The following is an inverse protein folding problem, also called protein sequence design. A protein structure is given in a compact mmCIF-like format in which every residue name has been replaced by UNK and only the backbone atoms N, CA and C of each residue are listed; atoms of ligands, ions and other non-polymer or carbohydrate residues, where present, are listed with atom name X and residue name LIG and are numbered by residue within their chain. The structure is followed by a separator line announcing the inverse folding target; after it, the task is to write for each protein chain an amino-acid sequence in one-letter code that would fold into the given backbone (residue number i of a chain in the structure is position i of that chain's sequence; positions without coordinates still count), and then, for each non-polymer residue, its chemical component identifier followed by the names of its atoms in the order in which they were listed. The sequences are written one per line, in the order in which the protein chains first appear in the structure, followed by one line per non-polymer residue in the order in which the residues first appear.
data_IF_856090801770
#
_entry.id   IF_856090801770
#
_cell.length_a   1.000
_cell.length_b   1.000
_cell.length_c   1.000
_cell.angle_alpha   90.00
_cell.angle_beta   90.00
_cell.angle_gamma   90.00
#
_symmetry.space_group_name_H-M   'P 1'
#
loop_
_entity.id
_entity.type
_entity.pdbx_description
1 polymer ?
#
# COMPACT_ATOMS: atom_id res chain seq x y z
N UNK A 1 -20.52 32.22 23.19
CA UNK A 1 -20.35 31.48 22.34
C UNK A 1 -21.84 30.71 21.59
N UNK A 2 -22.21 31.48 20.29
CA UNK A 2 -23.14 30.58 19.71
C UNK A 2 -23.39 29.57 19.22
N UNK A 3 -24.08 28.58 20.20
CA UNK A 3 -23.53 27.09 19.33
C UNK A 3 -24.37 26.62 18.36
N UNK A 4 -23.63 27.19 17.50
CA UNK A 4 -25.02 26.50 15.81
C UNK A 4 -24.96 24.96 15.68
N UNK A 5 -24.94 24.08 16.81
CA UNK A 5 -24.76 22.65 17.08
C UNK A 5 -26.41 21.76 16.55
N UNK A 6 -26.56 21.07 15.77
CA UNK A 6 -27.44 20.39 15.61
C UNK A 6 -27.41 18.66 16.04
N UNK A 7 -28.45 17.98 15.55
CA UNK A 7 -28.12 16.69 16.16
C UNK A 7 -27.46 16.00 15.74
N UNK A 8 -27.17 14.96 16.09
CA UNK A 8 -26.51 13.94 15.79
C UNK A 8 -27.42 12.73 15.32
N UNK A 9 -27.04 12.07 14.23
CA UNK A 9 -27.90 11.00 14.19
C UNK A 9 -27.23 9.39 14.24
N UNK A 10 -27.11 8.36 14.80
CA UNK A 10 -26.40 7.06 14.57
C UNK A 10 -25.75 6.88 15.62
N UNK A 11 -24.67 6.02 16.10
CA UNK A 11 -23.75 5.74 16.97
C UNK A 11 -23.11 6.60 17.98
N UNK A 12 -22.65 6.91 19.16
CA UNK A 12 -21.89 7.23 19.55
C UNK A 12 -20.86 8.25 19.08
N UNK A 13 -20.31 9.32 18.72
CA UNK A 13 -19.29 9.84 17.91
C UNK A 13 -18.05 10.29 18.85
N UNK A 14 -18.55 9.83 20.35
CA UNK A 14 -17.57 10.21 21.20
C UNK A 14 -15.82 9.50 21.01
N UNK A 15 -15.86 8.29 20.58
CA UNK A 15 -15.05 7.45 20.40
C UNK A 15 -13.96 7.75 18.79
N UNK A 16 -14.50 8.59 18.25
CA UNK A 16 -14.19 8.94 17.01
C UNK A 16 -13.85 9.83 16.29
N UNK A 17 -14.35 10.89 16.87
CA UNK A 17 -13.69 12.76 16.74
C UNK A 17 -12.49 12.65 17.76
N UNK A 18 -11.36 13.63 17.27
CA UNK A 18 -10.29 13.93 17.91
C UNK A 18 -10.35 14.65 19.50
N UNK A 19 -10.02 14.47 20.47
CA UNK A 19 -10.16 14.74 21.52
C UNK A 19 -8.95 16.28 22.04
N UNK A 20 -9.30 17.48 22.43
CA UNK A 20 -9.07 18.29 22.78
C UNK A 20 -8.75 18.91 24.06
N UNK A 21 -8.35 19.32 25.18
CA UNK A 21 -8.55 19.52 26.49
C UNK A 21 -9.13 20.98 26.30
N UNK A 22 -8.92 21.56 25.45
CA UNK A 22 -9.82 23.13 25.26
C UNK A 22 -9.28 23.57 23.99
N UNK A 23 -9.72 24.84 23.75
CA UNK A 23 -9.31 25.91 22.72
C UNK A 23 -9.28 27.21 23.15
N UNK A 24 -7.92 27.89 22.21
CA UNK A 24 -7.99 29.36 22.68
C UNK A 24 -9.05 29.70 21.65
N UNK A 25 -9.81 30.95 22.22
CA UNK A 25 -10.69 31.58 21.21
C UNK A 25 -10.12 32.84 20.96
N UNK A 26 -10.41 33.68 19.85
CA UNK A 26 -10.48 34.88 19.58
C UNK A 26 -10.80 35.80 20.82
N UNK A 27 -10.65 37.06 20.87
CA UNK A 27 -10.69 37.84 22.11
C UNK A 27 -12.17 38.35 22.15
N UNK A 28 -12.30 38.69 23.35
CA UNK A 28 -13.97 38.73 23.74
C UNK A 28 -15.02 40.02 22.70
N UNK A 29 -14.30 40.93 22.81
CA UNK A 29 -14.67 41.65 21.45
C UNK A 29 -15.16 41.49 19.80
N UNK A 30 -14.08 40.48 19.53
CA UNK A 30 -13.96 40.09 18.51
C UNK A 30 -15.37 38.80 17.83
N UNK A 31 -15.68 37.94 19.42
CA UNK A 31 -16.04 36.91 19.69
C UNK A 31 -17.54 37.45 19.33
N UNK A 32 -17.78 38.57 20.34
CA UNK A 32 -19.02 39.09 20.37
C UNK A 32 -20.28 39.27 18.82
N UNK A 33 -18.88 40.00 18.18
CA UNK A 33 -19.39 40.52 16.56
C UNK A 33 -19.19 39.88 15.52
N UNK A 34 -18.84 38.66 16.03
CA UNK A 34 -18.65 37.32 14.93
C UNK A 34 -19.87 36.73 14.78
N UNK A 35 -20.26 36.29 13.61
CA UNK A 35 -21.73 35.56 13.04
C UNK A 35 -21.51 34.13 13.65
N UNK A 36 -19.92 33.82 13.59
CA UNK A 36 -19.42 32.22 13.72
C UNK A 36 -18.12 32.12 13.60
N UNK A 37 -18.07 31.07 14.86
CA UNK A 37 -16.50 30.82 15.35
C UNK A 37 -15.95 29.53 14.89
N UNK A 38 -15.50 29.46 14.09
CA UNK A 38 -14.82 27.98 13.93
C UNK A 38 -13.44 28.16 14.51
N UNK A 39 -13.29 26.25 14.66
CA UNK A 39 -11.42 25.78 15.07
C UNK A 39 -10.68 25.45 14.21
N UNK A 40 -9.62 26.21 14.21
CA UNK A 40 -8.37 25.70 13.20
C UNK A 40 -7.65 24.85 13.84
N UNK A 41 -7.66 23.48 13.06
CA UNK A 41 -6.98 21.95 13.50
C UNK A 41 -5.98 21.63 12.56
N UNK A 42 -4.83 21.75 12.70
CA UNK A 42 -3.95 21.10 11.42
C UNK A 42 -3.92 19.78 12.46
N UNK A 43 -3.94 18.01 11.46
CA UNK A 43 -3.63 17.20 11.85
C UNK A 43 -2.43 16.52 10.93
N UNK A 44 -1.05 16.52 10.89
CA UNK A 44 0.00 15.67 10.20
C UNK A 44 -0.49 14.32 10.49
N UNK A 45 -0.52 13.58 9.28
CA UNK A 45 -0.13 12.50 9.54
C UNK A 45 0.82 11.52 10.20
N UNK A 46 1.63 10.51 10.17
CA UNK A 46 2.55 9.58 10.76
C UNK A 46 3.85 10.14 10.10
N UNK A 47 4.06 10.99 8.53
CA UNK A 47 4.82 11.00 7.99
C UNK A 47 5.21 12.66 7.71
N UNK A 48 4.27 13.38 8.63
CA UNK A 48 4.44 14.90 8.95
C UNK A 48 3.60 15.59 7.46
N UNK A 49 2.97 14.90 6.86
CA UNK A 49 2.61 15.22 6.01
C UNK A 49 0.70 15.70 6.06
N UNK A 50 -0.13 17.20 6.15
CA UNK A 50 -1.19 17.18 5.79
C UNK A 50 -2.26 16.24 4.69
N UNK A 51 -2.93 15.85 4.89
CA UNK A 51 -3.64 14.92 3.63
C UNK A 51 -5.27 15.50 3.90
N UNK A 52 -5.63 15.52 5.07
CA UNK A 52 -6.50 15.51 5.48
C UNK A 52 -6.97 16.66 6.64
N UNK A 53 -8.24 17.15 6.25
CA UNK A 53 -8.27 18.01 7.81
C UNK A 53 -9.93 17.89 8.41
N UNK A 54 -10.06 17.46 10.04
CA UNK A 54 -11.12 17.44 10.56
C UNK A 54 -12.16 18.69 10.34
N UNK A 55 -13.37 18.25 10.14
CA UNK A 55 -14.19 19.61 9.78
C UNK A 55 -15.04 19.49 11.22
N UNK A 56 -14.66 18.52 12.26
CA UNK A 56 -15.54 18.83 13.70
C UNK A 56 -14.20 18.20 14.77
N UNK A 57 -14.36 18.27 15.58
CA UNK A 57 -13.25 17.90 16.72
C UNK A 57 -14.13 17.83 18.01
N UNK A 58 -13.67 17.18 18.87
CA UNK A 58 -14.09 16.74 20.36
C UNK A 58 -13.42 17.93 21.48
N UNK A 59 -14.06 18.51 21.92
CA UNK A 59 -13.46 19.15 22.95
C UNK A 59 -13.94 19.19 24.28
N UNK A 60 -13.93 18.72 25.41
CA UNK A 60 -13.99 18.70 26.48
C UNK A 60 -15.38 18.06 26.33
N UNK A 61 -16.12 16.84 25.85
CA UNK A 61 -17.15 16.21 25.43
C UNK A 61 -18.62 16.97 24.67
N UNK A 62 -17.70 18.17 24.14
CA UNK A 62 -18.43 19.02 22.90
C UNK A 62 -18.00 18.97 21.95
N UNK A 63 -18.99 19.08 20.66
CA UNK A 63 -18.14 19.21 19.26
C UNK A 63 -18.06 20.40 18.74
N UNK A 64 -17.09 20.91 18.50
CA UNK A 64 -16.68 22.23 17.46
C UNK A 64 -16.34 22.18 15.70
N UNK A 65 -16.81 22.67 15.79
CA UNK A 65 -16.82 22.65 14.03
C UNK A 65 -15.37 23.59 13.54
N UNK A 66 -14.47 23.33 12.76
CA UNK A 66 -13.30 23.60 11.78
C UNK A 66 -14.08 25.06 11.31
N UNK A 67 -13.04 25.46 11.23
CA UNK A 67 -13.03 27.13 10.32
C UNK A 67 -14.07 27.44 9.60
N UNK A 68 -13.20 26.13 8.26
CA UNK A 68 -14.05 25.52 6.98
C UNK A 68 -15.55 25.34 6.69
N UNK A 69 -15.88 24.94 7.47
CA UNK A 69 -17.28 23.76 8.13
C UNK A 69 -18.33 25.21 8.35
N UNK A 70 -17.69 25.84 9.17
CA UNK A 70 -18.63 27.01 9.88
C UNK A 70 -18.82 28.64 8.94
N UNK A 71 -17.37 28.61 8.06
CA UNK A 71 -17.74 29.22 7.35
C UNK A 71 -18.70 29.23 5.58
N UNK A 72 -18.70 27.59 5.73
CA UNK A 72 -19.86 27.34 4.29
C UNK A 72 -21.05 27.23 5.10
N UNK A 73 -21.35 27.20 6.08
CA UNK A 73 -23.08 26.61 6.82
C UNK A 73 -23.59 28.84 6.68
N UNK A 74 -22.31 29.45 6.93
CA UNK A 74 -22.95 31.02 6.99
C UNK A 74 -23.14 31.73 5.84
N UNK A 75 -22.62 30.93 4.29
CA UNK A 75 -22.18 31.22 3.13
C UNK A 75 -24.10 30.85 2.83
N UNK A 76 -24.23 29.53 3.42
CA UNK A 76 -25.73 28.76 3.06
C UNK A 76 -26.29 29.75 3.84
N UNK A 77 -26.71 30.44 4.52
CA UNK A 77 -27.29 31.13 5.27
C UNK A 77 -28.09 30.23 5.98
N UNK A 78 -27.46 28.80 6.72
CA UNK A 78 -27.37 27.85 7.47
C UNK A 78 -27.59 27.73 8.48
N UNK A 79 -28.47 27.83 10.38
CA UNK A 79 -28.00 28.12 11.39
C UNK A 79 -27.44 26.70 12.07
N UNK A 80 -27.58 25.49 11.13
CA UNK A 80 -27.17 24.16 12.00
C UNK A 80 -26.36 23.38 11.17
N UNK A 81 -25.64 22.44 12.01
CA UNK A 81 -25.32 21.37 11.60
C UNK A 81 -26.11 20.01 11.74
N UNK A 82 -25.83 18.88 11.25
CA UNK A 82 -26.44 17.10 11.08
C UNK A 82 -25.22 16.77 10.95
N UNK A 83 -24.81 15.81 12.23
CA UNK A 83 -23.76 14.43 12.01
C UNK A 83 -24.34 12.94 11.80
N UNK A 84 -23.99 12.27 10.83
CA UNK A 84 -24.44 11.12 10.54
C UNK A 84 -23.63 10.28 11.29
N UNK A 85 -23.22 9.65 12.30
CA UNK A 85 -22.21 8.49 12.65
C UNK A 85 -22.95 6.77 12.50
N UNK A 86 -22.08 6.42 12.08
CA UNK A 86 -22.39 4.77 11.65
C UNK A 86 -21.43 3.75 12.96
N UNK A 87 -21.74 2.44 12.48
CA UNK A 87 -20.41 1.55 13.48
C UNK A 87 -19.22 1.74 13.20
N UNK A 88 -18.75 2.23 12.02
CA UNK A 88 -17.09 2.36 11.74
C UNK A 88 -16.93 4.09 11.69
N UNK A 89 -17.57 4.98 12.49
CA UNK A 89 -17.65 6.04 12.72
C UNK A 89 -18.38 7.42 12.71
N UNK A 90 -18.19 8.36 11.91
CA UNK A 90 -18.85 9.57 11.91
C UNK A 90 -18.85 9.25 9.84
N UNK A 91 -19.60 9.41 9.04
CA UNK A 91 -19.88 8.64 8.29
C UNK A 91 -20.17 10.15 7.25
N UNK A 92 -20.97 11.50 7.41
CA UNK A 92 -21.06 12.48 7.01
C UNK A 92 -21.29 13.49 7.45
N UNK A 93 -20.96 14.76 6.91
CA UNK A 93 -21.37 16.12 8.04
C UNK A 93 -22.98 17.00 7.45
N UNK A 94 -23.99 17.22 7.30
CA UNK A 94 -24.60 17.65 6.63
C UNK A 94 -24.98 19.33 7.06
N UNK A 95 -24.95 20.31 5.94
CA UNK A 95 -25.12 21.46 6.49
C UNK A 95 -27.04 21.63 5.17
N UNK A 96 -27.90 21.63 6.25
CA UNK A 96 -29.34 20.80 5.40
C UNK A 96 -29.50 22.48 4.46
N UNK A 97 -29.48 23.45 4.50
CA UNK A 97 -29.79 24.38 3.11
C UNK A 97 -28.48 24.36 1.83
N UNK A 98 -27.45 23.47 2.41
CA UNK A 98 -26.62 23.29 0.95
C UNK A 98 -26.15 22.13 0.87
N UNK A 99 -25.34 20.91 1.23
CA UNK A 99 -25.41 19.70 1.13
C UNK A 99 -24.65 18.73 2.01
N UNK A 100 -24.96 17.19 1.81
CA UNK A 100 -23.88 16.55 2.30
C UNK A 100 -22.51 16.32 1.98
N UNK A 101 -21.55 16.19 3.15
CA UNK A 101 -20.20 16.14 2.90
C UNK A 101 -19.80 14.67 3.34
N UNK A 102 -18.97 14.11 3.14
CA UNK A 102 -18.66 13.10 3.33
C UNK A 102 -17.13 13.07 3.99
N UNK A 103 -17.25 12.24 5.10
CA UNK A 103 -16.43 11.89 5.93
C UNK A 103 -15.22 10.89 6.06
N UNK A 104 -14.43 10.88 6.33
CA UNK A 104 -13.52 9.39 6.61
C UNK A 104 -14.15 9.26 8.20
N UNK A 105 -14.08 8.04 8.87
CA UNK A 105 -14.41 7.44 10.58
C UNK A 105 -14.20 8.73 11.46
N UNK A 106 -13.46 10.21 11.25
CA UNK A 106 -13.08 10.54 12.46
C UNK A 106 -13.66 11.94 12.02
N UNK A 107 -14.37 12.01 11.08
CA UNK A 107 -14.95 13.54 10.86
C UNK A 107 -13.62 14.47 9.91
N UNK A 108 -12.99 13.95 9.27
CA UNK A 108 -11.97 14.09 8.14
C UNK A 108 -12.76 14.30 6.87
N UNK A 109 -12.35 15.16 6.33
CA UNK A 109 -12.04 15.67 5.17
C UNK A 109 -10.67 15.26 4.20
N UNK A 110 -10.20 14.35 3.45
CA UNK A 110 -9.49 14.14 2.02
C UNK A 110 -9.38 15.63 1.27
N UNK A 111 -8.47 16.70 1.27
CA UNK A 111 -8.11 17.79 0.88
C UNK A 111 -7.45 17.57 -0.58
N UNK A 112 -8.33 18.13 -1.54
CA UNK A 112 -7.90 18.35 -3.24
C UNK A 112 -6.98 19.58 -3.22
N UNK A 113 -5.97 19.23 -3.68
CA UNK A 113 -4.78 20.14 -3.46
C UNK A 113 -4.80 20.84 -5.14
N UNK A 114 -5.50 20.38 -5.92
CA UNK A 114 -5.33 20.88 -7.61
C UNK A 114 -6.20 22.58 -7.25
N UNK A 115 -6.79 22.48 -6.45
CA UNK A 115 -7.43 24.57 -6.24
C UNK A 115 -6.31 24.48 -5.65
N UNK A 116 -5.89 25.91 -6.26
CA UNK A 116 -4.92 26.96 -4.77
C UNK A 116 -5.92 28.13 -5.28
N UNK A 117 -5.62 28.44 -3.74
CA UNK A 117 -6.39 30.32 -3.55
C UNK A 117 -5.48 31.22 -4.14
N UNK A 118 -5.63 32.49 -5.01
CA UNK A 118 -5.42 33.79 -4.96
C UNK A 118 -4.97 34.63 -3.41
N UNK A 119 -3.59 34.62 -3.74
CA UNK A 119 -3.38 35.28 -2.49
C UNK A 119 -2.94 36.78 -2.87
N UNK A 120 -3.41 38.13 -2.44
CA UNK A 120 -3.04 39.42 -2.68
C UNK A 120 -2.73 40.09 -1.29
N UNK A 121 -1.30 41.02 -1.17
CA UNK A 121 -1.65 41.67 -0.84
C UNK A 121 -2.23 42.48 -0.15
N UNK A 122 -2.69 43.27 1.34
CA UNK A 122 -3.88 43.59 1.53
C UNK A 122 -3.22 45.69 1.23
N UNK A 123 -2.20 46.10 1.03
CA UNK A 123 -1.78 47.57 0.59
C UNK A 123 -1.68 47.11 -1.21
N UNK A 124 -1.89 46.29 -1.97
CA UNK A 124 -2.07 46.66 -3.34
C UNK A 124 -3.72 46.91 -3.06
N UNK A 125 -4.38 47.06 -4.54
CA UNK A 125 -5.30 47.31 -5.06
C UNK A 125 -6.13 45.94 -5.06
N UNK A 126 -6.86 45.84 -4.46
CA UNK A 126 -7.44 44.39 -4.21
C UNK A 126 -8.82 44.06 -5.17
N UNK A 127 -8.71 43.47 -6.21
CA UNK A 127 -9.85 42.81 -6.95
C UNK A 127 -11.08 43.08 -6.48
N UNK A 128 -12.61 43.23 -7.47
CA UNK A 128 -13.90 42.37 -7.10
C UNK A 128 -13.73 41.64 -5.93
N UNK A 129 -14.33 41.72 -4.86
CA UNK A 129 -14.21 40.68 -3.76
C UNK A 129 -16.15 40.64 -3.80
N UNK A 130 -16.93 41.23 -4.24
CA UNK A 130 -18.49 40.66 -4.46
C UNK A 130 -19.07 39.03 -4.72
N UNK A 131 -19.50 38.46 -3.78
CA UNK A 131 -20.00 37.35 -3.79
C UNK A 131 -18.79 36.48 -3.81
N UNK A 132 -17.98 36.53 -2.91
CA UNK A 132 -16.43 35.99 -2.76
C UNK A 132 -16.15 35.34 -1.58
N UNK A 133 -15.88 34.26 -0.83
CA UNK A 133 -15.15 34.10 0.16
C UNK A 133 -13.85 34.60 0.17
N UNK A 134 -13.68 35.60 1.33
CA UNK A 134 -12.16 36.06 1.92
C UNK A 134 -11.35 35.61 2.69
N UNK A 135 -10.31 35.00 2.77
CA UNK A 135 -10.03 34.85 4.16
C UNK A 135 -8.31 35.72 4.18
N UNK A 136 -8.34 36.12 5.44
CA UNK A 136 -7.66 37.68 6.35
C UNK A 136 -6.84 36.37 6.69
N UNK A 137 -5.62 36.98 6.25
CA UNK A 137 -4.38 36.19 6.92
C UNK A 137 -3.32 37.07 6.79
N UNK A 138 -2.22 36.82 8.05
CA UNK A 138 -0.96 37.01 8.54
C UNK A 138 -0.02 36.45 8.23
N UNK A 139 0.84 36.61 6.93
CA UNK A 139 2.09 35.57 6.09
C UNK A 139 3.41 35.86 6.93
N UNK A 140 3.48 37.13 7.52
CA UNK A 140 4.57 37.67 7.99
C UNK A 140 5.45 36.24 9.09
N UNK A 141 6.56 36.19 8.59
CA UNK A 141 7.22 35.19 8.93
C UNK A 141 7.64 35.04 10.38
N UNK A 142 7.18 34.21 10.95
CA UNK A 142 7.34 33.94 12.54
C UNK A 142 5.59 33.70 13.44
N UNK A 143 5.00 34.71 12.59
CA UNK A 143 3.61 34.50 12.75
C UNK A 143 2.54 33.31 12.41
N UNK A 144 3.08 32.82 11.31
CA UNK A 144 2.08 31.33 10.43
C UNK A 144 3.40 30.52 10.41
N UNK A 145 2.94 29.12 10.70
CA UNK A 145 3.67 28.31 10.14
C UNK A 145 3.15 27.15 8.86
N UNK A 146 4.37 27.63 8.21
CA UNK A 146 4.32 26.33 7.03
C UNK A 146 4.26 25.11 7.19
N UNK A 147 3.14 24.22 6.51
CA UNK A 147 2.56 23.42 6.23
C UNK A 147 3.04 22.41 5.51
N UNK A 148 3.71 21.22 5.46
CA UNK A 148 4.15 19.91 4.45
C UNK A 148 2.73 19.31 4.05
N UNK A 149 2.30 19.42 2.57
CA UNK A 149 1.76 18.89 1.69
C UNK A 149 2.10 17.90 0.75
N UNK A 150 1.08 16.84 0.36
CA UNK A 150 1.57 16.54 -1.55
C UNK A 150 2.13 17.39 -2.16
N UNK A 151 1.21 18.66 -2.17
CA UNK A 151 1.94 19.59 -3.18
C UNK A 151 3.79 20.24 -2.81
N UNK A 152 3.90 20.08 -1.85
CA UNK A 152 4.91 20.75 -1.56
C UNK A 152 4.31 22.10 0.20
N UNK A 153 5.02 22.29 0.34
CA UNK A 153 4.96 23.17 1.51
C UNK A 153 3.81 24.60 1.07
N UNK A 154 2.99 24.96 2.24
CA UNK A 154 2.11 26.04 1.69
C UNK A 154 1.77 26.49 3.56
N UNK A 155 1.21 27.42 3.15
CA UNK A 155 0.73 27.90 4.35
C UNK A 155 -0.50 27.46 5.05
N UNK A 156 -0.67 27.80 6.24
CA UNK A 156 -1.70 27.56 7.27
C UNK A 156 -3.83 27.84 6.70
N UNK A 157 -3.60 29.29 6.02
CA UNK A 157 -4.32 29.88 5.61
C UNK A 157 -5.00 29.18 3.95
N UNK A 158 -3.81 28.23 3.13
CA UNK A 158 -4.10 27.82 2.44
C UNK A 158 -4.30 26.35 2.39
N UNK A 159 -4.57 25.78 3.33
CA UNK A 159 -5.32 24.93 4.12
C UNK A 159 -7.28 24.72 4.21
N UNK A 160 -7.37 26.18 4.77
CA UNK A 160 -8.86 26.56 4.91
C UNK A 160 -9.11 26.73 3.04
N UNK A 161 -8.44 27.76 2.56
CA UNK A 161 -8.89 27.74 1.00
C UNK A 161 -9.46 26.00 0.54
N UNK A 162 -8.40 25.66 0.36
CA UNK A 162 -8.12 24.28 -0.18
C UNK A 162 -9.34 23.03 0.41
N UNK A 163 -9.46 23.52 1.51
CA UNK A 163 -10.74 22.40 2.48
C UNK A 163 -12.18 23.33 1.50
N UNK A 164 -12.32 24.54 1.65
CA UNK A 164 -13.65 25.08 1.21
C UNK A 164 -13.77 24.49 -0.14
N UNK A 165 -12.75 24.32 -0.99
CA UNK A 165 -12.60 24.17 -2.25
C UNK A 165 -12.85 22.87 -2.30
N UNK A 166 -12.94 22.10 -1.84
CA UNK A 166 -13.02 20.75 -1.69
C UNK A 166 -14.36 20.19 -1.68
N UNK A 167 -15.18 21.09 -0.50
CA UNK A 167 -16.22 21.21 -0.23
C UNK A 167 -16.97 21.67 -1.51
N UNK A 168 -16.77 22.93 -1.47
CA UNK A 168 -17.80 23.26 -2.44
C UNK A 168 -17.95 23.02 -4.06
N UNK A 169 -16.46 22.06 -4.63
CA UNK A 169 -16.23 21.31 -6.06
C UNK A 169 -17.00 20.24 -5.86
N UNK A 170 -17.14 19.87 -5.07
CA UNK A 170 -18.10 18.35 -4.73
C UNK A 170 -16.76 17.50 -5.04
N UNK A 171 -15.56 17.27 -5.08
CA UNK A 171 -14.42 16.13 -5.09
C UNK A 171 -13.85 15.98 -4.15
N UNK A 172 -14.68 15.13 -2.83
CA UNK A 172 -14.63 14.70 -1.82
C UNK A 172 -13.91 13.57 -2.52
N UNK A 173 -12.59 12.97 -2.38
CA UNK A 173 -11.99 11.90 -2.19
C UNK A 173 -12.52 11.51 -1.00
N UNK A 174 -12.72 10.04 -0.68
CA UNK A 174 -13.27 9.05 0.15
C UNK A 174 -12.42 7.71 -0.32
N UNK A 175 -11.68 7.20 1.26
CA UNK A 175 -12.22 6.13 1.29
C UNK A 175 -12.59 4.91 1.79
N UNK A 176 -13.87 4.23 1.27
CA UNK A 176 -14.85 3.03 2.17
C UNK A 176 -14.46 2.37 2.93
N UNK A 177 -15.27 1.75 3.65
CA UNK A 177 -14.68 0.93 4.39
C UNK A 177 -14.55 -0.59 4.35
N UNK A 178 -15.65 -0.97 2.71
CA UNK A 178 -15.21 -1.82 2.26
C UNK A 178 -13.72 -1.92 1.31
N UNK A 179 -12.97 -0.62 1.15
CA UNK A 179 -11.35 -0.82 0.73
C UNK A 179 -10.38 -1.64 0.92
N UNK A 180 -10.22 -1.49 2.39
CA UNK A 180 -9.53 -2.27 3.33
C UNK A 180 -9.24 -4.27 2.85
N UNK A 181 -10.75 -4.16 2.76
CA UNK A 181 -11.54 -5.73 2.64
C UNK A 181 -10.89 -6.52 0.85
N UNK A 182 -11.36 -5.21 0.23
CA UNK A 182 -10.95 -5.61 -1.22
C UNK A 182 -9.37 -5.49 -1.34
N UNK A 183 -8.69 -4.85 -0.77
CA UNK A 183 -7.20 -4.79 -0.85
C UNK A 183 -6.50 -5.62 -0.07
N UNK A 184 -6.74 -6.49 0.79
CA UNK A 184 -7.03 -7.94 1.50
C UNK A 184 -7.04 -9.52 0.40
N UNK A 185 -8.24 -9.19 -0.42
CA UNK A 185 -8.52 -9.49 -1.09
C UNK A 185 -7.95 -9.91 -2.30
N UNK A 186 -7.95 -8.75 -3.22
CA UNK A 186 -6.99 -9.06 -4.15
C UNK A 186 -5.60 -9.42 -3.63
N UNK A 187 -4.91 -8.90 -2.63
CA UNK A 187 -3.74 -9.15 -2.65
C UNK A 187 -3.48 -10.58 -2.41
N UNK A 188 -4.44 -11.42 -1.55
CA UNK A 188 -4.46 -12.72 -0.92
C UNK A 188 -4.72 -13.73 -2.33
N UNK A 189 -5.47 -13.57 -2.92
CA UNK A 189 -6.35 -14.26 -4.55
C UNK A 189 -5.23 -14.11 -5.38
N UNK A 190 -4.84 -12.95 -5.81
CA UNK A 190 -3.68 -13.04 -6.66
C UNK A 190 -2.12 -13.31 -6.30
N UNK A 191 -1.83 -13.56 -4.78
CA UNK A 191 -0.55 -14.27 -4.08
C UNK A 191 -1.18 -15.58 -4.26
N UNK A 192 -2.27 -15.95 -3.75
CA UNK A 192 -2.41 -17.60 -4.50
C UNK A 192 -2.45 -18.23 -5.64
N UNK A 193 -3.02 -17.04 -7.04
CA UNK A 193 -3.10 -17.62 -8.24
C UNK A 193 -1.40 -17.42 -8.50
N UNK A 194 -0.65 -17.07 -8.38
CA UNK A 194 0.70 -17.26 -8.59
C UNK A 194 1.39 -17.52 -8.05
N UNK A 195 1.13 -18.31 -6.92
CA UNK A 195 1.54 -19.15 -5.82
C UNK A 195 1.34 -20.91 -6.80
N UNK A 196 0.24 -20.95 -7.04
CA UNK A 196 -0.07 -22.29 -7.65
C UNK A 196 0.47 -22.33 -9.04
N UNK A 197 -0.04 -20.84 -10.01
CA UNK A 197 1.12 -21.08 -11.40
C UNK A 197 2.79 -21.14 -10.94
N UNK A 198 3.19 -21.14 -10.15
CA UNK A 198 4.70 -21.19 -10.00
C UNK A 198 4.75 -22.66 -9.85
N UNK A 199 3.71 -23.21 -8.74
CA UNK A 199 3.95 -24.79 -8.28
C UNK A 199 3.79 -25.79 -9.55
N UNK A 200 2.39 -25.17 -10.48
CA UNK A 200 1.78 -26.39 -10.89
C UNK A 200 2.37 -26.48 -12.71
N UNK A 201 3.09 -25.18 -12.81
CA UNK A 201 3.32 -24.64 -14.30
C UNK A 201 4.82 -24.44 -14.38
N UNK A 202 5.42 -24.17 -15.34
CA UNK A 202 6.84 -23.89 -15.38
C UNK A 202 6.86 -22.22 -14.93
N UNK A 203 8.10 -22.10 -13.87
CA UNK A 203 8.35 -20.72 -13.43
C UNK A 203 8.12 -19.30 -14.43
N UNK A 204 8.03 -19.36 -15.84
CA UNK A 204 7.98 -18.28 -16.57
C UNK A 204 6.30 -18.22 -16.55
N UNK A 205 5.22 -18.89 -16.29
CA UNK A 205 4.27 -18.49 -16.42
C UNK A 205 3.49 -17.68 -15.51
N UNK A 206 4.30 -17.96 -14.58
CA UNK A 206 4.19 -17.13 -13.36
C UNK A 206 4.81 -15.53 -13.39
N UNK A 207 6.06 -15.20 -14.10
CA UNK A 207 6.65 -14.35 -14.89
C UNK A 207 5.44 -13.37 -15.53
N UNK A 208 4.86 -14.13 -16.36
CA UNK A 208 4.11 -13.00 -17.18
C UNK A 208 3.00 -12.89 -16.48
N UNK A 209 2.57 -13.61 -15.44
CA UNK A 209 1.33 -13.50 -14.51
C UNK A 209 1.33 -12.11 -14.13
N UNK A 210 2.55 -12.06 -13.40
CA UNK A 210 2.71 -10.83 -12.30
C UNK A 210 2.84 -9.85 -13.23
N UNK A 211 3.07 -9.09 -14.18
CA UNK A 211 2.77 -7.99 -14.89
C UNK A 211 1.06 -7.88 -15.15
N UNK A 212 0.77 -8.70 -15.19
CA UNK A 212 -0.98 -8.57 -15.56
C UNK A 212 -1.43 -8.35 -14.38
N UNK A 213 -1.14 -9.01 -13.13
CA UNK A 213 -1.46 -8.42 -11.77
C UNK A 213 -1.29 -7.28 -11.55
N UNK A 214 0.18 -6.78 -11.36
CA UNK A 214 0.76 -5.68 -11.07
C UNK A 214 0.08 -4.25 -11.69
N UNK A 215 0.06 -4.57 -13.06
CA UNK A 215 -1.13 -3.44 -14.04
C UNK A 215 -2.51 -3.63 -13.78
N UNK A 216 -3.31 -4.53 -13.48
CA UNK A 216 -4.62 -4.41 -13.36
C UNK A 216 -4.73 -3.62 -11.72
N UNK A 217 -4.11 -4.08 -10.78
CA UNK A 217 -3.90 -3.37 -9.54
C UNK A 217 -3.62 -1.91 -9.55
N UNK A 218 -2.75 -1.54 -10.69
CA UNK A 218 -2.35 0.02 -10.94
C UNK A 218 -3.75 0.84 -11.55
N UNK A 219 -4.21 -0.15 -12.86
CA UNK A 219 -5.34 0.64 -14.16
C UNK A 219 -6.44 0.63 -13.09
N UNK A 220 -6.62 -0.69 -11.63
CA UNK A 220 -7.96 -0.35 -11.31
C UNK A 220 -7.90 0.54 -10.82
N UNK A 221 -6.97 0.99 -9.56
CA UNK A 221 -6.90 1.99 -8.67
C UNK A 221 -7.16 2.82 -9.12
N UNK A 222 -6.56 3.29 -10.07
CA UNK A 222 -6.41 4.61 -11.19
C UNK A 222 -7.96 4.71 -11.54
N UNK A 223 -8.47 4.06 -12.49
CA UNK A 223 -10.15 4.11 -12.62
C UNK A 223 -11.30 4.13 -11.47
N UNK A 224 -11.31 3.76 -10.19
CA UNK A 224 -11.67 3.91 -9.07
C UNK A 224 -12.17 5.66 -8.64
N UNK A 225 -10.53 5.75 -8.56
CA UNK A 225 -10.09 7.08 -8.16
C UNK A 225 -10.47 8.55 -9.00
N UNK A 226 -10.57 8.18 -10.77
CA UNK A 226 -10.87 9.42 -11.99
C UNK A 226 -12.35 8.95 -11.60
N UNK A 227 -12.75 8.15 -11.53
CA UNK A 227 -14.80 7.81 -12.07
C UNK A 227 -15.20 7.85 -10.55
N UNK A 228 -14.77 7.43 -9.20
CA UNK A 228 -15.17 7.36 -8.15
C UNK A 228 -15.01 8.71 -6.97
N UNK A 229 -13.71 9.10 -7.48
CA UNK A 229 -12.84 9.68 -6.19
C UNK A 229 -11.81 8.45 -5.19
N UNK A 230 -12.72 7.03 -5.00
CA UNK A 230 -12.30 6.18 -4.06
C UNK A 230 -10.58 5.99 -4.23
N UNK A 231 -10.21 6.17 -2.83
CA UNK A 231 -8.91 6.16 -2.49
C UNK A 231 -8.74 4.62 -2.49
N UNK A 232 -7.72 4.05 -3.14
CA UNK A 232 -7.58 2.66 -2.82
C UNK A 232 -6.56 2.31 -3.28
N UNK A 233 -5.70 1.85 -2.26
CA UNK A 233 -4.13 1.20 -2.11
C UNK A 233 -3.77 0.25 -3.39
N UNK A 234 -3.06 0.71 -3.93
CA UNK A 234 -2.60 -0.18 -5.34
C UNK A 234 -1.37 -0.82 -4.90
N UNK A 235 -0.64 -0.15 -3.57
CA UNK A 235 1.14 -0.66 -3.56
C UNK A 235 0.41 -1.97 -2.69
N UNK A 236 0.01 -2.09 -1.73
CA UNK A 236 0.09 -2.87 -0.99
C UNK A 236 0.00 -4.31 -1.55
N UNK A 237 -1.42 -4.64 -2.66
CA UNK A 237 -1.40 -5.81 -3.43
C UNK A 237 -0.11 -5.89 -4.14
N UNK A 238 0.51 -4.98 -4.84
CA UNK A 238 1.45 -5.27 -6.05
C UNK A 238 2.45 -5.79 -4.66
N UNK A 239 2.94 -4.95 -3.69
CA UNK A 239 3.99 -5.35 -2.98
C UNK A 239 3.83 -6.84 -2.59
N UNK A 240 2.86 -7.03 -1.95
CA UNK A 240 2.46 -8.59 -1.63
C UNK A 240 2.49 -10.22 -2.25
N UNK A 241 2.21 -9.35 -3.78
CA UNK A 241 1.77 -10.10 -4.80
C UNK A 241 3.43 -11.15 -5.16
N UNK A 242 4.33 -8.98 -5.08
CA UNK A 242 5.64 -9.79 -6.03
C UNK A 242 6.50 -10.50 -4.70
N UNK A 243 6.51 -9.96 -3.70
CA UNK A 243 7.28 -10.97 -2.68
C UNK A 243 6.88 -12.20 -2.19
N UNK A 244 5.18 -12.48 -2.41
CA UNK A 244 4.76 -14.09 -2.36
C UNK A 244 5.24 -14.70 -3.52
N UNK A 245 5.06 -14.36 -4.67
CA UNK A 245 5.96 -15.00 -6.17
C UNK A 245 7.18 -14.92 -6.20
N UNK A 246 8.36 -13.94 -5.23
CA UNK A 246 9.76 -14.37 -5.37
C UNK A 246 10.15 -15.10 -4.55
N UNK A 247 9.49 -15.43 -3.49
CA UNK A 247 9.77 -16.51 -2.60
C UNK A 247 9.89 -17.65 -3.10
N UNK A 248 8.20 -17.57 -3.56
CA UNK A 248 7.55 -19.29 -4.20
C UNK A 248 8.73 -19.83 -5.53
N UNK A 249 8.84 -18.74 -6.60
CA UNK A 249 9.78 -18.65 -7.71
C UNK A 249 11.05 -19.20 -7.00
N UNK A 250 11.83 -18.24 -6.10
CA UNK A 250 12.81 -19.15 -5.57
C UNK A 250 13.45 -20.56 -4.91
N UNK A 251 12.25 -20.80 -4.20
CA UNK A 251 11.59 -21.96 -3.44
C UNK A 251 11.41 -23.34 -4.76
N UNK A 252 11.07 -23.02 -5.64
CA UNK A 252 10.52 -23.80 -7.22
C UNK A 252 12.31 -24.19 -7.60
N UNK A 253 12.78 -22.71 -7.82
CA UNK A 253 14.39 -22.94 -8.67
C UNK A 253 15.47 -23.61 -8.03
N UNK A 254 15.39 -23.70 -6.61
CA UNK A 254 15.98 -24.49 -5.24
C UNK A 254 16.06 -26.32 -5.77
N UNK A 255 14.19 -26.29 -5.61
CA UNK A 255 13.96 -27.86 -5.64
C UNK A 255 14.87 -28.06 -7.01
N UNK A 256 14.31 -27.46 -7.97
CA UNK A 256 15.01 -28.03 -9.76
C UNK A 256 16.54 -28.18 -9.97
N UNK A 257 16.95 -26.98 -8.88
CA UNK A 257 18.76 -27.21 -8.93
C UNK A 257 18.89 -28.34 -8.22
N UNK A 258 18.45 -28.24 -6.96
CA UNK A 258 18.45 -30.01 -6.27
C UNK A 258 18.61 -31.18 -6.92
N UNK A 259 17.24 -31.40 -7.71
CA UNK A 259 17.11 -32.46 -8.72
C UNK A 259 17.93 -32.70 -9.76
N UNK A 260 18.85 -31.23 -10.43
CA UNK A 260 19.72 -31.46 -10.97
C UNK A 260 21.29 -32.12 -10.79
N UNK A 261 21.20 -31.43 -9.46
CA UNK A 261 22.44 -32.22 -8.63
C UNK A 261 22.82 -33.28 -8.32
N UNK A 262 21.29 -33.72 -7.72
CA UNK A 262 20.99 -35.44 -7.11
C UNK A 262 22.08 -36.24 -8.74
N UNK A 263 20.69 -36.47 -9.62
CA UNK A 263 20.81 -36.77 -10.84
C UNK A 263 22.55 -36.88 -11.49
N UNK A 264 22.87 -35.52 -11.42
CA UNK A 264 24.49 -35.33 -11.86
C UNK A 264 25.35 -36.38 -10.93
N UNK A 265 24.98 -36.25 -9.84
CA UNK A 265 25.68 -37.30 -8.70
C UNK A 265 25.52 -38.44 -9.03
N UNK A 266 24.28 -39.15 -9.19
CA UNK A 266 24.10 -40.50 -9.37
C UNK A 266 25.11 -40.46 -10.94
N UNK A 267 24.85 -40.17 -11.95
CA UNK A 267 25.90 -40.49 -13.20
C UNK A 267 27.44 -40.36 -13.11
N UNK A 268 27.62 -39.39 -11.54
CA UNK A 268 29.17 -39.22 -11.86
C UNK A 268 29.74 -40.78 -11.04
N UNK A 269 29.19 -41.34 -10.56
CA UNK A 269 29.66 -42.49 -10.02
C UNK A 269 29.95 -43.92 -11.20
N UNK A 270 29.20 -43.67 -12.27
CA UNK A 270 28.95 -44.47 -13.69
C UNK A 270 29.81 -43.69 -14.56
N UNK A 271 30.28 -42.83 -14.90
CA UNK A 271 30.62 -42.44 -15.76
C UNK A 271 31.61 -41.40 -15.71
N UNK A 272 32.67 -40.89 -16.77
CA UNK A 272 33.97 -40.30 -15.97
C UNK A 272 33.18 -38.48 -16.17
N UNK A 273 33.94 -37.98 -15.90
CA UNK A 273 33.30 -36.15 -15.53
C UNK A 273 33.66 -35.63 -17.25
N UNK A 274 34.38 -36.05 -18.04
CA UNK A 274 34.48 -35.93 -18.93
C UNK A 274 33.74 -36.26 -20.12
N UNK A 275 33.03 -37.77 -19.75
CA UNK A 275 31.66 -38.21 -20.48
C UNK A 275 30.61 -37.56 -20.32
N UNK A 276 30.74 -37.40 -18.76
CA UNK A 276 29.39 -36.59 -18.30
C UNK A 276 29.14 -35.79 -19.41
N UNK A 277 29.86 -34.35 -19.56
CA UNK A 277 30.28 -33.04 -19.99
C UNK A 277 29.85 -33.13 -21.24
N UNK A 278 30.10 -35.07 -22.25
CA UNK A 278 30.58 -34.94 -23.59
C UNK A 278 28.78 -35.12 -24.18
N UNK A 279 28.53 -36.20 -22.89
CA UNK A 279 26.68 -36.41 -23.06
C UNK A 279 25.81 -34.89 -22.59
N UNK A 280 26.01 -34.04 -21.72
CA UNK A 280 25.74 -33.38 -21.75
C UNK A 280 25.73 -31.58 -22.34
N UNK A 281 26.81 -31.80 -23.17
CA UNK A 281 26.62 -30.97 -24.55
C UNK A 281 26.00 -31.13 -25.78
N UNK A 282 26.14 -33.01 -25.89
CA UNK A 282 25.51 -33.42 -26.55
C UNK A 282 24.57 -34.69 -26.75
N UNK A 283 23.61 -34.39 -26.58
CA UNK A 283 22.68 -35.19 -25.64
C UNK A 283 21.99 -35.90 -26.76
N UNK A 284 22.08 -36.17 -27.95
CA UNK A 284 22.25 -37.06 -28.88
C UNK A 284 22.57 -38.07 -29.08
N UNK A 285 24.13 -37.82 -28.27
CA UNK A 285 24.77 -38.96 -28.87
C UNK A 285 24.71 -40.52 -27.77
N UNK A 286 23.53 -39.91 -26.55
CA UNK A 286 22.44 -40.77 -25.52
C UNK A 286 22.13 -41.87 -26.91
N UNK A 287 21.59 -41.64 -27.81
CA UNK A 287 21.12 -42.95 -28.78
C UNK A 287 21.43 -43.35 -29.98
N UNK A 288 22.42 -42.41 -30.37
CA UNK A 288 22.92 -42.71 -31.99
C UNK A 288 25.02 -43.58 -31.62
N UNK A 289 24.87 -43.20 -30.33
CA UNK A 289 26.54 -43.24 -29.71
C UNK A 289 27.39 -42.83 -30.58
N UNK A 290 28.63 -43.24 -30.55
CA UNK A 290 29.90 -42.42 -31.32
C UNK A 290 30.91 -43.36 -31.54
N UNK A 291 31.46 -43.37 -32.95
CA UNK A 291 32.48 -44.22 -33.28
C UNK A 291 34.08 -43.54 -32.07
N UNK A 292 34.72 -43.79 -31.77
CA UNK A 292 36.32 -43.41 -30.76
C UNK A 292 37.27 -44.39 -31.20
N UNK A 293 38.22 -44.31 -31.53
CA UNK A 293 39.71 -45.08 -31.06
C UNK A 293 39.80 -44.76 -29.49
N UNK A 294 39.61 -46.00 -29.39
CA UNK A 294 40.02 -46.32 -27.76
C UNK A 294 41.33 -47.47 -27.38
N UNK A 295 41.90 -47.16 -25.74
CA UNK A 295 42.54 -48.16 -25.80
C UNK A 295 41.92 -48.83 -24.26
N UNK A 296 41.89 -49.72 -24.86
CA UNK A 296 41.16 -51.27 -23.53
C UNK A 296 42.38 -51.81 -23.04
N UNK A 297 42.38 -51.63 -21.57
CA UNK A 297 43.58 -52.54 -20.92
C UNK A 297 42.42 -52.92 -19.84
N UNK A 298 42.51 -54.50 -19.79
CA UNK A 298 41.88 -55.36 -18.54
C UNK A 298 42.70 -55.76 -17.91
N UNK A 299 42.30 -55.07 -16.48
CA UNK A 299 42.85 -55.98 -15.24
C UNK A 299 42.34 -56.79 -14.61
N UNK A 300 42.91 -57.89 -14.05
CA UNK A 300 42.27 -59.01 -13.08
C UNK A 300 42.76 -58.90 -11.51
N UNK A 301 42.12 -59.23 -10.72
CA UNK A 301 42.78 -59.59 -9.10
C UNK A 301 43.23 -61.18 -9.20
N UNK A 302 44.42 -61.52 -8.90
CA UNK A 302 45.12 -63.06 -9.17
C UNK A 302 44.36 -62.99 -7.47
N UNK A 303 43.76 -64.01 -7.43
CA UNK A 303 43.44 -65.16 -6.33
C UNK A 303 42.35 -64.47 -5.63
N UNK A 304 40.97 -63.39 -6.39
CA UNK A 304 40.36 -62.76 -6.33
C UNK A 304 38.72 -63.74 -5.96
N UNK A 305 39.06 -64.96 -5.98
CA UNK A 305 38.34 -66.06 -5.26
C UNK A 305 38.39 -66.92 -3.85
N UNK A 306 39.38 -67.10 -3.99
CA UNK A 306 39.76 -67.04 -2.27
C UNK A 306 39.69 -65.57 -1.38
N UNK A 307 40.07 -64.80 -1.95
CA UNK A 307 39.92 -63.73 -0.79
C UNK A 307 38.62 -63.31 -1.05
N UNK A 308 37.36 -63.60 -1.74
CA UNK A 308 36.25 -63.39 -1.59
C UNK A 308 35.95 -64.09 -0.32
N UNK A 309 35.92 -65.43 -0.28
CA UNK A 309 35.41 -66.55 0.04
C UNK A 309 36.48 -66.92 1.69
N UNK A 310 37.30 -65.52 1.85
CA UNK A 310 37.42 -65.07 3.25
C UNK A 310 37.05 -64.26 3.58
N UNK A 311 36.40 -63.62 3.19
CA UNK A 311 35.08 -62.59 3.58
C UNK A 311 34.07 -63.01 4.21
N UNK A 312 33.25 -64.16 3.56
CA UNK A 312 32.27 -64.94 3.94
C UNK A 312 30.85 -64.18 3.70
N UNK A 313 30.85 -63.47 4.47
CA UNK A 313 29.07 -63.06 4.86
C UNK A 313 29.45 -61.77 4.75
N UNK A 314 30.95 -61.15 4.96
CA UNK A 314 31.17 -59.64 5.32
C UNK A 314 31.41 -59.08 3.83
N UNK A 315 30.48 -59.13 3.24
CA UNK A 315 29.82 -58.09 2.04
C UNK A 315 30.69 -56.52 1.50
N UNK A 316 30.58 -55.97 2.94
CA UNK A 316 31.08 -54.92 3.35
C UNK A 316 32.27 -54.39 3.28
N UNK A 317 33.17 -55.36 3.87
CA UNK A 317 35.06 -55.68 3.63
C UNK A 317 35.11 -55.94 2.30
N UNK A 318 34.07 -57.02 1.57
CA UNK A 318 35.36 -57.03 0.76
C UNK A 318 34.84 -55.80 -0.72
N UNK A 319 33.56 -55.18 -0.58
CA UNK A 319 33.31 -53.99 -0.90
C UNK A 319 34.35 -53.07 -1.02
N UNK A 320 35.07 -52.68 0.22
CA UNK A 320 35.62 -51.44 0.61
C UNK A 320 37.30 -51.99 -0.53
N UNK A 321 37.75 -53.13 -0.01
CA UNK A 321 38.89 -53.42 -0.65
C UNK A 321 38.90 -53.51 -1.83
N UNK A 322 38.04 -54.14 -2.68
CA UNK A 322 37.80 -53.63 -4.46
C UNK A 322 37.29 -52.39 -4.41
N UNK A 323 36.70 -51.03 -3.84
CA UNK A 323 37.02 -50.13 -4.27
C UNK A 323 37.99 -49.44 -3.90
N UNK A 324 39.01 -49.67 -3.35
CA UNK A 324 40.26 -49.16 -2.93
C UNK A 324 40.90 -50.02 -4.29
N UNK A 325 41.03 -50.32 -4.83
CA UNK A 325 41.62 -51.31 -5.88
C UNK A 325 41.09 -50.77 -7.12
N UNK A 326 40.41 -49.87 -7.42
CA UNK A 326 39.51 -49.56 -8.58
C UNK A 326 39.91 -47.66 -8.75
N UNK A 327 40.12 -47.24 -7.75
CA UNK A 327 40.82 -45.93 -7.02
C UNK A 327 41.96 -45.72 -7.47
#
# INVERSE_FOLDING_TARGET
MTRHWAATVGQPWEPWLYRYPGVVGPISELAKNANGVGVMVISPEADGVVRRMPLVINVNGEIYPSISIEVLRMAAGDISYQMKTGIAGVEKLRIPKYKMIDTDANGNIWLDFQWRTKTYPLHEKLPDLTNKIVILSMTASGLESPVATPVGVIQSHDLIGASLATMMTGRNITRPYWTDLAELLVSGVGALVLTLTVLTMAWYFGAVLLPIFLAGSFYGSAYLFTEYSYLVDWSYPVLTMFVVWAIAAFLRFMEEYKQKMEIKKQFAGYASPTVVRLLQENPALIKDGMKKEISICFSDLRGFTPLGESFGDDVKGLTEIMNGYMD
#
